data_IF_846586016490
#
_entry.id   IF_846586016490
#
_cell.length_a   1.000
_cell.length_b   1.000
_cell.length_c   1.000
_cell.angle_alpha   90.00
_cell.angle_beta   90.00
_cell.angle_gamma   90.00
#
_symmetry.space_group_name_H-M   'P 1'
#
loop_
_entity.id
_entity.type
_entity.pdbx_description
1 polymer ?
#
# COMPACT_ATOMS: atom_id res chain seq x y z
N UNK A 1 -4.26 22.57 50.47
CA UNK A 1 -3.07 23.16 50.06
C UNK A 1 -1.96 21.20 50.09
N UNK A 2 -1.90 20.84 48.89
CA UNK A 2 -0.76 19.46 48.32
C UNK A 2 -0.14 20.18 47.31
N UNK A 3 1.10 20.47 47.66
CA UNK A 3 2.28 20.70 46.78
C UNK A 3 2.75 18.58 46.59
N UNK A 4 2.74 18.92 44.63
CA UNK A 4 3.43 17.56 44.56
C UNK A 4 4.56 18.21 43.71
N UNK A 5 5.75 17.38 44.00
CA UNK A 5 7.04 17.81 43.52
C UNK A 5 7.16 17.31 42.01
N UNK A 6 7.32 18.59 41.39
CA UNK A 6 8.03 18.76 39.81
C UNK A 6 9.16 18.26 39.76
N UNK A 7 9.17 16.63 39.24
CA UNK A 7 10.57 16.44 38.42
C UNK A 7 11.47 16.65 37.43
N UNK A 8 12.92 17.36 38.06
CA UNK A 8 13.57 17.76 36.97
C UNK A 8 14.31 16.51 35.92
N UNK A 9 13.70 16.85 34.49
CA UNK A 9 14.21 16.10 33.57
C UNK A 9 15.76 16.76 32.77
N UNK A 10 16.80 15.73 33.23
CA UNK A 10 18.05 16.45 32.86
C UNK A 10 18.20 16.09 31.13
N UNK A 11 18.14 17.55 30.51
CA UNK A 11 18.72 17.38 29.47
C UNK A 11 19.98 16.96 28.96
N UNK A 12 20.28 15.74 28.31
CA UNK A 12 21.98 15.47 28.15
C UNK A 12 22.22 16.51 26.63
N UNK A 13 23.12 17.05 26.18
CA UNK A 13 23.22 17.63 25.61
C UNK A 13 24.01 17.24 24.19
N UNK A 14 23.56 16.79 23.54
CA UNK A 14 23.97 16.23 22.31
C UNK A 14 24.96 17.18 21.01
N UNK A 15 26.19 16.70 21.27
CA UNK A 15 27.35 17.28 20.38
C UNK A 15 27.09 16.75 19.18
N UNK A 16 26.37 17.57 18.23
CA UNK A 16 26.42 17.04 16.85
C UNK A 16 27.44 17.64 16.36
N UNK A 17 28.65 16.82 15.59
CA UNK A 17 29.96 17.23 15.00
C UNK A 17 29.07 17.95 13.76
N UNK A 18 29.82 19.29 13.59
CA UNK A 18 28.81 20.05 11.97
C UNK A 18 30.33 19.28 11.13
N UNK A 19 29.77 18.65 10.19
CA UNK A 19 30.79 18.27 8.62
C UNK A 19 29.94 19.32 7.77
N UNK A 20 30.92 19.67 7.28
CA UNK A 20 30.22 20.73 6.51
C UNK A 20 30.99 20.00 5.25
N UNK A 21 29.89 20.02 4.24
CA UNK A 21 29.38 19.04 3.40
C UNK A 21 29.49 20.27 2.24
N UNK A 22 29.81 20.74 1.45
CA UNK A 22 30.16 21.44 -0.24
C UNK A 22 29.29 21.06 -0.88
N UNK A 23 27.77 21.35 -1.08
CA UNK A 23 26.92 20.68 -1.88
C UNK A 23 27.02 21.81 -2.96
N UNK A 24 27.88 21.52 -4.49
CA UNK A 24 27.69 21.98 -5.17
C UNK A 24 26.13 21.36 -5.80
N UNK A 25 25.25 21.85 -6.77
CA UNK A 25 23.85 21.54 -7.44
C UNK A 25 24.10 20.94 -8.40
N UNK A 26 24.29 19.47 -8.48
CA UNK A 26 24.46 18.64 -9.73
C UNK A 26 23.08 18.26 -9.67
N UNK A 27 21.84 18.64 -10.64
CA UNK A 27 20.63 17.74 -10.61
C UNK A 27 21.31 16.44 -11.63
N UNK A 28 20.87 15.85 -10.32
CA UNK A 28 21.21 14.38 -10.18
C UNK A 28 19.53 13.31 -10.76
N UNK A 29 19.20 12.75 -11.65
CA UNK A 29 18.09 12.38 -11.84
C UNK A 29 18.37 10.86 -11.47
N UNK A 30 17.60 10.59 -10.72
CA UNK A 30 17.37 9.37 -9.82
C UNK A 30 16.75 8.59 -10.37
N UNK A 31 17.94 7.65 -11.64
CA UNK A 31 18.04 6.45 -12.24
C UNK A 31 17.73 5.56 -11.75
N UNK A 32 16.51 4.90 -11.05
CA UNK A 32 16.43 3.70 -10.38
C UNK A 32 16.53 2.54 -11.11
N UNK A 33 16.65 2.77 -12.52
CA UNK A 33 17.27 1.54 -13.35
C UNK A 33 19.05 1.25 -13.61
N UNK A 34 19.35 1.39 -12.46
CA UNK A 34 20.85 1.63 -12.69
C UNK A 34 21.36 0.18 -11.75
N UNK A 35 20.75 -0.10 -10.76
CA UNK A 35 20.92 -1.47 -9.84
C UNK A 35 20.81 -2.58 -10.46
N UNK A 36 19.33 -2.69 -10.88
CA UNK A 36 18.97 -3.78 -11.33
C UNK A 36 19.76 -4.29 -12.71
N UNK A 37 20.23 -3.68 -13.38
CA UNK A 37 21.05 -3.57 -15.14
C UNK A 37 22.50 -4.31 -14.22
N UNK A 38 22.97 -3.58 -12.92
CA UNK A 38 24.48 -4.15 -12.66
C UNK A 38 24.42 -5.32 -12.44
N UNK A 39 23.07 -5.77 -11.40
CA UNK A 39 22.87 -7.10 -10.78
C UNK A 39 22.79 -8.26 -12.32
N UNK A 40 22.01 -7.73 -13.61
CA UNK A 40 21.77 -8.68 -14.45
C UNK A 40 23.16 -8.77 -15.32
N UNK A 41 23.90 -7.84 -15.56
CA UNK A 41 25.34 -8.03 -15.94
C UNK A 41 26.10 -8.85 -15.22
N UNK A 42 26.36 -9.04 -13.74
CA UNK A 42 27.03 -9.65 -13.07
C UNK A 42 26.42 -11.12 -13.06
N UNK A 43 25.09 -11.31 -13.27
CA UNK A 43 24.52 -12.68 -13.74
C UNK A 43 24.87 -13.27 -14.71
N UNK A 44 24.87 -12.62 -15.72
CA UNK A 44 25.31 -13.13 -16.80
C UNK A 44 26.70 -13.57 -17.12
N UNK A 45 27.25 -12.47 -16.29
CA UNK A 45 29.05 -12.82 -16.50
C UNK A 45 28.95 -14.12 -15.56
N UNK A 46 28.72 -14.21 -14.58
CA UNK A 46 28.58 -15.50 -13.78
C UNK A 46 28.27 -16.89 -14.11
N UNK A 47 27.28 -16.68 -15.06
CA UNK A 47 26.69 -17.45 -16.06
C UNK A 47 27.41 -18.06 -17.15
N UNK A 48 27.96 -17.35 -17.96
CA UNK A 48 29.60 -17.55 -18.82
C UNK A 48 30.35 -17.90 -18.21
N UNK A 49 30.88 -17.32 -17.32
CA UNK A 49 32.21 -18.16 -16.42
C UNK A 49 31.93 -19.45 -16.37
N UNK A 50 31.14 -20.15 -16.06
CA UNK A 50 30.57 -21.46 -15.34
C UNK A 50 30.40 -22.10 -16.56
N UNK A 51 29.76 -21.62 -17.74
CA UNK A 51 29.50 -22.42 -18.99
C UNK A 51 30.99 -22.70 -19.43
N UNK A 52 31.49 -21.51 -19.67
CA UNK A 52 33.19 -22.02 -19.98
C UNK A 52 33.91 -23.01 -19.32
N UNK A 53 33.63 -23.06 -18.11
CA UNK A 53 34.68 -23.62 -17.37
C UNK A 53 33.85 -25.38 -17.91
N UNK A 54 32.42 -25.53 -17.64
CA UNK A 54 32.29 -26.87 -18.31
C UNK A 54 32.80 -27.21 -19.38
N UNK A 55 32.60 -26.29 -20.58
CA UNK A 55 33.22 -26.47 -22.22
C UNK A 55 34.57 -26.86 -21.81
N UNK A 56 35.44 -26.25 -21.06
CA UNK A 56 36.66 -26.61 -20.59
C UNK A 56 36.76 -27.85 -19.97
N UNK A 57 36.12 -28.32 -18.89
CA UNK A 57 36.44 -29.82 -18.62
C UNK A 57 35.74 -30.71 -19.55
N UNK A 58 34.80 -30.68 -20.22
CA UNK A 58 34.09 -31.55 -21.69
C UNK A 58 35.39 -31.81 -22.75
N UNK A 59 36.38 -30.51 -23.10
CA UNK A 59 37.19 -31.10 -23.51
C UNK A 59 38.59 -31.28 -23.62
N UNK A 60 38.94 -31.68 -21.69
CA UNK A 60 40.00 -32.27 -21.19
C UNK A 60 39.66 -33.76 -21.42
N UNK A 61 38.66 -34.34 -20.96
CA UNK A 61 38.23 -35.46 -20.47
C UNK A 61 38.89 -36.96 -21.84
N UNK A 62 39.17 -37.32 -22.05
CA UNK A 62 39.63 -38.39 -22.96
C UNK A 62 39.51 -39.80 -22.53
N UNK A 63 39.45 -41.04 -23.48
CA UNK A 63 39.68 -42.17 -23.14
C UNK A 63 38.48 -42.73 -21.59
N UNK A 64 38.53 -43.83 -20.75
CA UNK A 64 38.02 -44.31 -19.83
C UNK A 64 36.84 -43.49 -18.88
N UNK A 65 37.59 -41.75 -18.29
CA UNK A 65 36.69 -41.05 -17.98
C UNK A 65 35.73 -40.13 -19.36
N UNK A 66 35.90 -40.08 -19.78
CA UNK A 66 34.81 -39.52 -20.59
C UNK A 66 33.94 -40.36 -21.02
N UNK A 67 33.67 -41.72 -21.07
CA UNK A 67 32.35 -42.51 -20.47
C UNK A 67 32.05 -42.65 -19.95
N UNK A 68 33.07 -43.01 -18.26
CA UNK A 68 32.28 -42.63 -17.42
C UNK A 68 31.26 -40.98 -16.88
N UNK A 69 31.85 -39.77 -17.76
CA UNK A 69 31.00 -38.97 -17.42
C UNK A 69 29.88 -38.52 -18.12
N UNK A 70 30.07 -39.14 -19.76
CA UNK A 70 28.84 -39.60 -20.91
C UNK A 70 27.90 -40.27 -19.60
N UNK A 71 27.96 -41.21 -19.50
CA UNK A 71 26.85 -42.44 -18.70
C UNK A 71 26.64 -41.65 -17.24
N UNK A 72 27.25 -40.89 -16.78
CA UNK A 72 27.01 -39.83 -15.51
C UNK A 72 25.46 -39.02 -16.12
N UNK A 73 26.26 -38.36 -17.05
CA UNK A 73 25.06 -36.95 -17.57
C UNK A 73 23.92 -37.92 -18.37
N UNK A 74 23.84 -39.00 -18.78
CA UNK A 74 22.53 -39.79 -18.99
C UNK A 74 21.95 -40.17 -17.84
N UNK A 75 22.41 -40.79 -16.89
CA UNK A 75 21.13 -41.08 -15.83
C UNK A 75 20.84 -39.85 -15.18
N UNK A 76 21.88 -38.49 -15.08
CA UNK A 76 21.26 -37.24 -15.44
C UNK A 76 20.27 -36.81 -15.62
N UNK A 77 20.29 -37.11 -16.99
CA UNK A 77 18.94 -36.87 -17.93
C UNK A 77 17.97 -37.67 -18.12
N UNK A 78 17.98 -38.61 -17.55
CA UNK A 78 16.84 -39.53 -17.25
C UNK A 78 16.41 -39.46 -15.93
N UNK A 79 17.01 -39.21 -14.87
CA UNK A 79 16.31 -38.35 -13.64
C UNK A 79 15.51 -37.29 -13.68
N UNK A 80 16.26 -36.29 -14.54
CA UNK A 80 15.69 -34.57 -15.07
C UNK A 80 14.19 -34.89 -15.79
N UNK A 81 14.49 -36.01 -16.84
CA UNK A 81 13.40 -36.26 -18.05
C UNK A 81 12.05 -36.89 -16.79
N UNK A 82 12.52 -37.80 -15.67
CA UNK A 82 11.53 -38.54 -15.16
C UNK A 82 10.95 -37.88 -13.83
N UNK A 83 11.61 -36.84 -13.84
CA UNK A 83 10.75 -35.78 -13.03
C UNK A 83 10.25 -34.80 -13.84
N UNK A 84 10.67 -34.54 -15.11
CA UNK A 84 9.46 -33.46 -15.71
C UNK A 84 8.14 -34.32 -15.39
N UNK A 85 8.66 -35.70 -15.88
CA UNK A 85 7.47 -36.49 -16.61
C UNK A 85 6.48 -36.40 -15.36
N UNK A 86 7.08 -36.70 -13.88
CA UNK A 86 6.34 -36.76 -12.67
C UNK A 86 5.31 -35.46 -12.77
N UNK A 87 6.17 -34.50 -12.43
CA UNK A 87 5.88 -32.74 -12.38
C UNK A 87 4.36 -32.79 -13.57
N UNK A 88 4.48 -33.37 -14.54
CA UNK A 88 3.50 -32.95 -15.12
C UNK A 88 2.09 -33.95 -15.31
N UNK A 89 2.31 -35.29 -15.06
CA UNK A 89 1.11 -36.17 -14.39
C UNK A 89 1.11 -36.32 -12.69
N UNK A 90 1.38 -35.07 -12.03
CA UNK A 90 1.31 -35.20 -10.78
C UNK A 90 -0.56 -34.93 -10.82
N UNK A 91 -1.58 -34.99 -9.96
CA UNK A 91 -3.31 -35.10 -10.13
C UNK A 91 -3.15 -33.63 -9.75
N UNK A 92 -4.02 -32.60 -10.50
CA UNK A 92 -4.17 -31.21 -9.88
C UNK A 92 -4.40 -31.19 -8.34
N UNK A 93 -4.86 -29.97 -7.73
CA UNK A 93 -5.40 -30.05 -6.62
C UNK A 93 -6.91 -30.24 -6.37
N UNK A 94 -7.59 -30.32 -7.78
CA UNK A 94 -8.76 -30.85 -7.59
C UNK A 94 -8.89 -31.85 -8.43
N UNK A 95 -10.13 -32.71 -7.85
CA UNK A 95 -10.35 -33.98 -8.46
C UNK A 95 -10.32 -33.91 -10.00
N UNK A 96 -10.81 -33.04 -10.26
CA UNK A 96 -11.99 -33.36 -12.24
C UNK A 96 -11.22 -32.99 -12.77
N UNK A 97 -9.79 -32.75 -12.95
CA UNK A 97 -8.64 -33.10 -14.26
C UNK A 97 -7.77 -34.22 -13.98
N UNK A 98 -7.95 -34.93 -14.72
CA UNK A 98 -6.82 -36.28 -15.07
C UNK A 98 -5.67 -36.30 -14.81
N UNK A 99 -4.78 -35.23 -15.33
CA UNK A 99 -3.44 -33.89 -15.12
C UNK A 99 -3.21 -32.87 -15.16
N UNK A 100 -2.17 -32.37 -14.26
CA UNK A 100 -1.81 -31.26 -14.24
C UNK A 100 -1.67 -30.19 -15.46
N UNK A 101 -0.87 -30.42 -16.56
CA UNK A 101 -1.05 -29.97 -18.05
C UNK A 101 -2.25 -30.04 -18.65
N UNK A 102 -3.57 -30.54 -18.58
CA UNK A 102 -4.74 -30.12 -18.81
C UNK A 102 -4.89 -29.46 -18.16
N UNK A 103 -5.31 -29.10 -16.71
CA UNK A 103 -5.59 -28.00 -15.75
C UNK A 103 -4.97 -27.10 -16.51
N UNK A 104 -3.57 -26.89 -16.89
CA UNK A 104 -2.79 -25.42 -16.88
C UNK A 104 -3.89 -24.70 -18.25
N UNK A 105 -3.73 -26.24 -19.41
CA UNK A 105 -3.96 -25.37 -20.56
C UNK A 105 -5.09 -25.08 -20.80
N UNK A 106 -6.27 -25.61 -20.00
CA UNK A 106 -7.73 -24.61 -19.09
C UNK A 106 -7.57 -22.94 -18.83
N UNK A 107 -6.83 -23.75 -17.58
CA UNK A 107 -6.63 -22.05 -17.19
C UNK A 107 -6.09 -21.10 -18.00
N UNK A 108 -5.12 -21.41 -18.99
CA UNK A 108 -4.49 -20.45 -20.14
C UNK A 108 -5.34 -19.88 -20.74
N UNK A 109 -6.62 -20.71 -21.49
CA UNK A 109 -7.53 -20.56 -22.59
C UNK A 109 -8.73 -19.47 -21.60
N UNK A 110 -8.94 -19.80 -20.28
CA UNK A 110 -9.74 -18.75 -19.80
C UNK A 110 -9.20 -17.67 -19.45
N UNK A 111 -8.02 -17.70 -19.27
CA UNK A 111 -7.06 -16.51 -18.89
C UNK A 111 -7.00 -15.65 -20.21
N UNK A 112 -7.22 -16.14 -21.15
CA UNK A 112 -6.43 -15.29 -22.74
C UNK A 112 -7.88 -14.95 -23.27
N UNK A 113 -9.39 -15.92 -22.55
CA UNK A 113 -10.76 -15.08 -22.92
C UNK A 113 -11.19 -14.00 -21.72
N UNK A 114 -10.22 -13.71 -20.77
CA UNK A 114 -10.92 -12.65 -20.24
C UNK A 114 -10.66 -11.34 -20.84
N UNK A 115 -11.36 -10.28 -20.26
CA UNK A 115 -10.90 -8.80 -20.32
C UNK A 115 -9.59 -8.22 -19.87
N UNK A 116 -8.55 -7.69 -20.81
CA UNK A 116 -7.27 -7.23 -20.42
C UNK A 116 -7.34 -6.52 -18.79
N UNK A 117 -8.25 -5.46 -19.11
CA UNK A 117 -8.41 -4.67 -17.60
C UNK A 117 -8.49 -5.55 -16.57
N UNK A 118 -7.68 -5.41 -15.62
CA UNK A 118 -7.50 -5.81 -14.54
C UNK A 118 -9.14 -5.87 -13.43
N UNK A 119 -9.83 -4.68 -13.73
CA UNK A 119 -10.99 -4.51 -12.98
C UNK A 119 -12.57 -5.09 -12.87
N UNK A 120 -12.27 -4.87 -14.94
CA UNK A 120 -13.08 -5.44 -15.87
C UNK A 120 -13.35 -7.29 -15.55
N UNK A 121 -11.99 -7.69 -15.39
CA UNK A 121 -11.56 -8.96 -15.53
C UNK A 121 -11.95 -9.49 -14.13
N UNK A 122 -11.74 -8.70 -12.34
CA UNK A 122 -12.40 -9.14 -11.27
C UNK A 122 -13.89 -9.50 -11.47
N UNK A 123 -14.43 -8.45 -11.96
CA UNK A 123 -15.70 -8.36 -11.84
C UNK A 123 -16.62 -9.53 -12.57
N UNK A 124 -16.09 -10.03 -14.09
CA UNK A 124 -16.54 -11.06 -14.47
C UNK A 124 -16.26 -12.24 -13.59
N UNK A 125 -15.17 -12.47 -13.29
CA UNK A 125 -15.15 -13.74 -12.42
C UNK A 125 -15.58 -13.63 -10.86
N UNK A 126 -15.90 -12.99 -10.48
CA UNK A 126 -16.75 -12.53 -9.09
C UNK A 126 -18.23 -13.15 -9.66
N UNK A 127 -18.67 -12.72 -10.61
CA UNK A 127 -20.31 -12.90 -11.46
C UNK A 127 -19.95 -14.41 -12.15
N UNK A 128 -19.20 -14.82 -12.20
CA UNK A 128 -19.20 -16.34 -12.58
C UNK A 128 -18.97 -17.04 -11.23
N UNK A 129 -18.31 -16.83 -10.37
CA UNK A 129 -17.97 -17.37 -9.19
C UNK A 129 -19.22 -17.40 -8.01
N UNK A 130 -19.91 -16.11 -8.73
CA UNK A 130 -21.87 -15.90 -7.79
C UNK A 130 -22.65 -17.21 -8.71
N UNK A 131 -22.35 -17.58 -10.02
CA UNK A 131 -23.52 -18.15 -10.77
C UNK A 131 -23.11 -19.67 -10.36
N UNK A 132 -21.29 -20.02 -10.33
CA UNK A 132 -21.03 -21.13 -9.69
C UNK A 132 -21.37 -21.54 -8.12
N UNK A 133 -22.17 -20.70 -7.50
CA UNK A 133 -22.21 -20.83 -6.05
C UNK A 133 -21.67 -20.71 -4.99
N UNK A 134 -19.84 -20.19 -5.64
CA UNK A 134 -18.87 -20.14 -4.90
C UNK A 134 -18.79 -18.94 -3.89
N UNK A 135 -19.33 -18.13 -4.24
CA UNK A 135 -19.85 -16.88 -3.18
C UNK A 135 -21.61 -16.95 -3.62
N UNK A 136 -21.84 -16.98 -2.18
CA UNK A 136 -23.27 -16.68 -2.00
C UNK A 136 -23.05 -14.93 -2.60
N UNK A 137 -24.69 -14.61 -2.90
CA UNK A 137 -25.42 -13.31 -3.12
C UNK A 137 -25.68 -12.89 -1.88
N UNK A 138 -25.44 -11.20 -1.58
CA UNK A 138 -25.84 -10.86 -0.58
C UNK A 138 -27.17 -10.87 -0.33
N UNK A 139 -27.29 -11.51 0.19
CA UNK A 139 -28.64 -12.47 0.79
C UNK A 139 -29.40 -10.91 1.15
N UNK A 140 -29.09 -9.87 2.38
CA UNK A 140 -29.49 -8.94 2.31
C UNK A 140 -28.52 -7.99 2.06
N UNK A 141 -29.25 -6.97 1.81
CA UNK A 141 -28.39 -5.22 1.62
C UNK A 141 -28.46 -5.26 3.43
N UNK A 142 -26.91 -5.30 3.96
CA UNK A 142 -26.82 -4.85 5.35
C UNK A 142 -27.37 -2.94 4.83
N UNK A 143 -28.93 -2.78 5.40
CA UNK A 143 -28.89 -1.46 5.90
C UNK A 143 -28.34 -1.16 6.91
N UNK A 144 -26.70 -0.66 6.84
CA UNK A 144 -25.93 -0.67 7.67
C UNK A 144 -27.25 0.56 8.49
N UNK A 145 -27.44 0.09 9.62
CA UNK A 145 -28.32 0.94 10.53
C UNK A 145 -28.28 2.69 10.28
N UNK A 146 -29.32 2.94 9.47
CA UNK A 146 -29.03 4.31 8.80
C UNK A 146 -28.93 5.33 10.38
N UNK A 147 -27.77 6.05 9.99
CA UNK A 147 -28.06 6.58 11.32
C UNK A 147 -28.58 8.15 10.97
N UNK A 148 -29.55 8.20 12.27
CA UNK A 148 -30.46 9.32 12.09
C UNK A 148 -29.90 10.45 11.82
N UNK A 149 -30.78 11.24 10.53
CA UNK A 149 -30.06 12.49 10.00
C UNK A 149 -29.60 13.65 10.76
N UNK A 150 -30.61 13.51 12.15
CA UNK A 150 -30.46 14.70 13.19
C UNK A 150 -29.26 14.01 14.07
N UNK A 151 -28.62 13.04 14.10
CA UNK A 151 -27.41 12.71 14.37
C UNK A 151 -26.47 13.24 13.75
N UNK A 152 -26.15 12.92 12.28
CA UNK A 152 -25.38 13.14 11.51
C UNK A 152 -25.17 15.51 11.94
N UNK A 153 -26.35 15.53 11.69
CA UNK A 153 -26.72 17.42 11.52
C UNK A 153 -25.60 17.75 12.87
N UNK A 154 -26.54 17.47 13.91
CA UNK A 154 -25.34 17.39 14.88
C UNK A 154 -24.22 17.62 15.18
N UNK A 155 -23.27 16.42 14.88
CA UNK A 155 -22.02 16.00 14.26
C UNK A 155 -21.47 16.98 13.85
N UNK A 156 -21.93 17.34 12.51
CA UNK A 156 -21.61 18.14 11.30
C UNK A 156 -21.67 19.59 12.34
N UNK A 157 -22.50 20.43 12.88
CA UNK A 157 -22.81 21.07 13.12
C UNK A 157 -21.72 21.69 14.35
N UNK A 158 -20.88 20.33 15.54
CA UNK A 158 -19.78 20.53 16.25
C UNK A 158 -18.39 20.63 15.45
N UNK A 159 -18.42 19.82 14.05
CA UNK A 159 -17.20 20.23 13.42
C UNK A 159 -17.13 21.26 12.91
N UNK A 160 -17.89 22.44 12.45
CA UNK A 160 -18.28 23.64 12.39
C UNK A 160 -18.18 24.80 13.04
N UNK A 161 -17.97 24.56 14.42
CA UNK A 161 -18.14 25.73 15.48
C UNK A 161 -16.26 26.21 15.60
N UNK A 162 -16.13 27.29 15.37
CA UNK A 162 -15.52 27.96 15.69
C UNK A 162 -14.10 27.65 16.23
N UNK A 163 -14.58 26.97 17.59
CA UNK A 163 -13.61 26.98 18.86
C UNK A 163 -13.44 25.52 18.41
N UNK A 164 -13.88 24.43 17.18
CA UNK A 164 -13.46 23.38 17.07
C UNK A 164 -12.95 23.09 15.72
N UNK A 165 -12.43 24.26 14.91
CA UNK A 165 -11.79 24.25 14.06
C UNK A 165 -12.03 25.56 13.11
N UNK A 166 -10.92 26.14 12.80
CA UNK A 166 -10.71 27.19 12.15
C UNK A 166 -10.83 27.11 10.22
N UNK A 167 -11.40 28.39 9.97
CA UNK A 167 -11.33 28.49 8.58
C UNK A 167 -10.51 28.77 7.72
N UNK A 168 -9.64 28.08 6.86
CA UNK A 168 -8.51 29.07 6.10
C UNK A 168 -9.09 29.65 5.34
N UNK A 169 -8.16 31.01 5.21
CA UNK A 169 -8.65 32.29 4.19
C UNK A 169 -7.75 31.85 2.99
N UNK A 170 -7.72 30.94 2.45
CA UNK A 170 -7.12 30.77 0.86
C UNK A 170 -8.20 30.51 0.10
N UNK A 171 -8.46 31.24 -1.10
CA UNK A 171 -8.94 31.03 -2.51
C UNK A 171 -9.03 29.69 -2.81
N UNK A 172 -7.91 29.31 -2.97
CA UNK A 172 -7.15 27.65 -3.22
C UNK A 172 -7.53 26.43 -2.36
N UNK A 173 -8.01 27.23 -1.03
CA UNK A 173 -8.58 26.30 0.03
C UNK A 173 -9.98 26.07 -0.30
N UNK A 174 -11.01 26.25 -1.32
CA UNK A 174 -12.69 26.31 -1.29
C UNK A 174 -12.68 24.65 -1.89
N UNK A 175 -13.55 24.12 -1.48
CA UNK A 175 -13.68 22.84 -2.15
C UNK A 175 -15.03 22.45 -2.46
N UNK A 176 -15.50 21.61 -3.65
CA UNK A 176 -16.66 21.73 -4.17
C UNK A 176 -17.21 20.58 -3.51
N UNK A 177 -18.61 20.32 -2.75
CA UNK A 177 -18.62 18.93 -1.81
C UNK A 177 -20.45 18.95 -2.44
N UNK A 178 -20.62 17.51 -2.70
CA UNK A 178 -22.03 17.03 -3.42
C UNK A 178 -23.04 16.75 -2.15
N UNK A 179 -23.70 16.92 -2.08
CA UNK A 179 -24.58 16.35 -0.82
C UNK A 179 -25.27 15.24 -1.30
N UNK A 180 -26.04 14.27 -0.56
CA UNK A 180 -26.68 13.42 -1.05
C UNK A 180 -27.62 13.48 -1.91
N UNK A 181 -28.18 14.48 -1.87
CA UNK A 181 -29.31 15.10 -2.69
C UNK A 181 -29.19 15.50 -4.14
N UNK A 182 -27.66 15.23 -4.47
CA UNK A 182 -27.18 16.04 -5.33
C UNK A 182 -26.64 17.34 -5.60
N UNK A 183 -27.52 18.40 -4.73
CA UNK A 183 -26.87 19.48 -4.80
C UNK A 183 -25.24 19.64 -4.50
N UNK A 184 -24.84 20.95 -5.13
CA UNK A 184 -23.68 20.85 -4.84
C UNK A 184 -23.24 22.42 -4.02
N UNK A 185 -22.44 22.00 -2.87
CA UNK A 185 -22.32 23.15 -2.36
C UNK A 185 -20.67 23.98 -2.09
N UNK A 186 -20.47 24.65 -2.00
CA UNK A 186 -19.06 25.67 -2.43
C UNK A 186 -18.71 25.85 -0.47
N UNK A 187 -17.99 25.20 -0.32
CA UNK A 187 -17.26 24.74 1.29
C UNK A 187 -15.72 25.23 1.84
N UNK A 188 -15.34 26.38 2.62
CA UNK A 188 -13.69 26.11 2.26
C UNK A 188 -13.11 25.32 3.63
N UNK A 189 -12.59 24.63 3.45
CA UNK A 189 -11.54 24.05 4.18
C UNK A 189 -11.32 24.54 5.37
N UNK A 190 -11.76 23.41 6.14
CA UNK A 190 -11.58 24.01 7.74
C UNK A 190 -10.69 23.20 9.05
N UNK A 191 -9.55 23.83 9.02
CA UNK A 191 -8.85 22.78 10.50
C UNK A 191 -8.82 22.39 11.32
N UNK A 192 -8.90 21.12 12.02
CA UNK A 192 -9.15 20.76 13.16
C UNK A 192 -8.04 21.53 14.07
N UNK A 193 -8.33 22.25 15.68
CA UNK A 193 -7.08 22.28 16.55
C UNK A 193 -6.74 21.20 17.04
N UNK A 194 -7.48 20.20 17.84
CA UNK A 194 -7.18 19.27 18.33
C UNK A 194 -7.00 17.91 17.51
N UNK A 195 -6.98 16.90 18.17
CA UNK A 195 -6.77 15.71 17.32
C UNK A 195 -8.31 14.90 17.25
N UNK A 196 -8.50 14.08 16.57
CA UNK A 196 -9.76 13.53 16.74
C UNK A 196 -10.49 12.94 17.68
N UNK A 197 -9.04 11.97 18.52
CA UNK A 197 -9.51 11.92 19.65
C UNK A 197 -10.63 13.03 20.85
N UNK A 198 -9.43 13.58 20.93
CA UNK A 198 -9.71 15.18 21.83
C UNK A 198 -11.27 15.55 21.22
N UNK A 199 -11.27 15.67 20.24
CA UNK A 199 -12.54 16.13 19.83
C UNK A 199 -13.77 15.09 20.08
N UNK A 200 -13.60 13.99 20.23
CA UNK A 200 -14.69 12.94 20.32
C UNK A 200 -14.96 13.33 21.53
N UNK A 201 -13.74 13.18 22.76
CA UNK A 201 -14.17 13.79 24.33
C UNK A 201 -14.72 14.40 24.72
N UNK A 202 -14.13 15.94 24.12
CA UNK A 202 -15.34 17.46 24.05
C UNK A 202 -16.85 16.74 23.57
N UNK A 203 -16.68 16.07 22.42
CA UNK A 203 -18.57 16.19 22.30
C UNK A 203 -19.07 15.33 23.02
N UNK A 204 -18.55 14.03 23.26
CA UNK A 204 -19.28 13.16 24.79
C UNK A 204 -19.21 14.65 25.98
N UNK A 205 -18.63 15.25 26.20
CA UNK A 205 -19.28 16.25 26.95
C UNK A 205 -19.77 17.32 27.13
N UNK A 206 -19.75 17.66 25.87
CA UNK A 206 -21.07 18.15 25.55
C UNK A 206 -22.39 18.00 25.57
N UNK A 207 -22.53 16.86 24.60
CA UNK A 207 -23.81 15.69 24.17
C UNK A 207 -23.69 14.21 24.94
N UNK A 208 -23.46 14.60 26.50
CA UNK A 208 -23.53 13.47 27.09
C UNK A 208 -25.17 12.48 26.72
N UNK A 209 -26.04 13.11 26.14
CA UNK A 209 -27.18 12.02 25.72
C UNK A 209 -26.98 11.48 24.42
N UNK A 210 -25.65 11.47 23.92
CA UNK A 210 -26.13 11.12 22.63
C UNK A 210 -24.81 9.76 22.21
N UNK A 211 -25.35 8.53 22.71
CA UNK A 211 -24.37 7.51 22.26
C UNK A 211 -23.84 7.22 20.87
N UNK A 212 -22.99 7.71 20.90
CA UNK A 212 -21.59 7.50 19.25
C UNK A 212 -20.52 6.96 19.57
N UNK A 213 -20.17 6.30 18.87
CA UNK A 213 -18.79 5.86 18.80
C UNK A 213 -17.99 6.58 17.86
N UNK A 214 -16.45 6.66 18.36
CA UNK A 214 -15.57 7.20 18.17
C UNK A 214 -14.99 6.79 16.70
N UNK A 215 -15.47 5.67 16.00
CA UNK A 215 -14.89 5.29 14.59
C UNK A 215 -16.13 6.10 14.11
N UNK A 216 -17.90 5.77 14.25
CA UNK A 216 -18.39 6.57 13.96
C UNK A 216 -18.36 8.15 13.64
N UNK A 217 -17.89 8.67 14.31
CA UNK A 217 -17.69 10.17 14.56
C UNK A 217 -16.74 10.29 13.32
N UNK A 218 -15.75 9.90 13.60
CA UNK A 218 -14.68 10.00 12.58
C UNK A 218 -14.72 9.83 11.03
N UNK A 219 -15.88 9.06 11.01
CA UNK A 219 -16.69 9.35 9.71
C UNK A 219 -17.58 9.51 8.79
N UNK A 220 -18.28 10.50 10.31
CA UNK A 220 -19.21 11.29 10.21
C UNK A 220 -18.65 12.69 9.59
N UNK A 221 -17.39 12.56 10.03
CA UNK A 221 -16.72 14.44 9.56
C UNK A 221 -16.95 14.80 8.02
N UNK A 222 -17.29 15.95 8.34
CA UNK A 222 -17.50 16.58 6.75
C UNK A 222 -16.13 16.72 5.87
N UNK A 223 -16.25 16.71 4.36
CA UNK A 223 -15.48 16.72 4.15
C UNK A 223 -14.35 17.74 4.17
N UNK A 224 -14.69 18.90 3.77
CA UNK A 224 -13.99 19.92 4.30
C UNK A 224 -13.08 20.01 5.47
N UNK A 225 -13.05 19.60 6.54
CA UNK A 225 -12.85 19.54 8.08
C UNK A 225 -11.96 18.58 7.55
N UNK A 226 -10.67 19.05 7.94
CA UNK A 226 -9.58 17.72 7.98
C UNK A 226 -8.53 18.23 9.18
N UNK A 227 -8.04 17.18 9.37
CA UNK A 227 -6.72 17.25 10.52
C UNK A 227 -5.97 18.04 10.68
N UNK A 228 -4.94 18.79 11.90
CA UNK A 228 -3.73 19.86 11.59
C UNK A 228 -2.73 18.82 10.88
N UNK A 229 -2.55 17.42 11.26
CA UNK A 229 -1.67 16.49 10.19
C UNK A 229 -1.52 16.97 8.20
N UNK A 230 -2.63 17.31 7.91
CA UNK A 230 -3.01 18.02 6.56
C UNK A 230 -2.18 18.98 5.99
N UNK A 231 -1.42 20.06 7.09
CA UNK A 231 -0.86 21.39 7.83
C UNK A 231 0.60 20.95 7.59
N UNK A 232 1.21 19.62 7.92
CA UNK A 232 2.38 19.18 8.30
C UNK A 232 2.96 19.79 7.17
N UNK A 233 3.39 19.31 6.20
CA UNK A 233 3.24 19.21 5.14
C UNK A 233 3.88 20.78 4.17
N UNK A 234 2.75 21.52 5.05
CA UNK A 234 2.96 22.75 4.42
C UNK A 234 4.06 24.08 5.53
N UNK A 235 4.23 23.49 6.85
CA UNK A 235 4.41 24.73 7.30
C UNK A 235 5.99 24.39 7.71
N UNK A 236 6.28 23.48 7.03
CA UNK A 236 8.05 23.23 7.31
C UNK A 236 8.80 24.09 6.39
N UNK A 237 8.07 24.88 5.14
CA UNK A 237 8.50 26.07 4.37
C UNK A 237 8.78 27.23 4.88
N UNK A 238 7.88 27.62 6.20
CA UNK A 238 7.31 28.48 6.31
C UNK A 238 8.13 29.33 7.70
N UNK A 239 8.43 28.30 8.46
CA UNK A 239 9.55 28.55 9.91
C UNK A 239 10.65 28.63 9.28
N UNK A 240 11.12 28.16 8.46
CA UNK A 240 12.78 28.15 8.14
C UNK A 240 13.00 29.86 7.96
N UNK A 241 11.78 30.46 6.74
CA UNK A 241 12.06 31.90 6.14
C UNK A 241 11.93 32.64 7.07
N UNK A 242 10.89 32.54 7.74
CA UNK A 242 10.72 34.09 9.47
C UNK A 242 11.53 34.01 10.81
N UNK A 243 12.34 33.12 11.18
CA UNK A 243 13.89 32.96 11.62
C UNK A 243 14.85 33.56 10.90
N UNK A 244 15.00 34.25 9.72
CA UNK A 244 16.14 34.85 9.17
C UNK A 244 15.94 36.26 8.76
N UNK A 245 14.87 37.04 8.67
CA UNK A 245 15.02 38.15 8.72
C UNK A 245 14.76 39.35 9.83
N UNK A 246 15.08 38.71 11.16
CA UNK A 246 15.30 39.29 12.27
C UNK A 246 16.42 39.36 13.24
N UNK A 247 17.90 38.95 12.84
CA UNK A 247 19.05 39.56 12.91
C UNK A 247 19.66 40.21 11.77
#
# INVERSE_FOLDING_TARGET
MVVIPIYKILQKPHHYRQVQVNVTPQRAIVDTGSAETKNEQILISVNKKTRDRKKLNRNTLTGPQLTQFRAQNNIHQHKCCRNKIKRLTRKPPSSSFKTRQSFVKALTKVTSSLPKCDLKKKAVVQHLAQEFGLISKPTHQRSSLQLSDKLKKVVHSFYIQDDISYQLPGKGDTIVVKDDLGNITTSRKRILFYNLCENYELFKEENKNINLNRSTFAVLRPPFVVPKAYLAHRICVYLYQKMFIFF
#
